data_IF_523539771162
#
_entry.id   IF_523539771162
#
_cell.length_a   1.000
_cell.length_b   1.000
_cell.length_c   1.000
_cell.angle_alpha   90.00
_cell.angle_beta   90.00
_cell.angle_gamma   90.00
#
_symmetry.space_group_name_H-M   'P 1'
#
loop_
_entity.id
_entity.type
_entity.pdbx_description
1 polymer ?
#
# COMPACT_ATOMS: atom_id res chain seq x y z
N UNK A 1 -20.36 -1.50 19.15
CA UNK A 1 -20.05 -2.31 17.76
C UNK A 1 -19.67 -3.81 17.78
N UNK A 2 -20.69 -4.70 16.69
CA UNK A 2 -20.52 -5.43 16.59
C UNK A 2 -19.09 -5.88 15.83
N UNK A 3 -17.55 -6.41 16.88
CA UNK A 3 -16.91 -6.63 16.26
C UNK A 3 -16.73 -7.77 14.94
N UNK A 4 -17.23 -8.44 14.65
CA UNK A 4 -17.64 -9.51 14.16
C UNK A 4 -18.15 -9.16 12.32
N UNK A 5 -18.77 -7.72 12.64
CA UNK A 5 -19.17 -7.12 11.44
C UNK A 5 -17.73 -6.55 10.69
N UNK A 6 -17.00 -6.05 11.67
CA UNK A 6 -16.26 -5.53 11.05
C UNK A 6 -14.52 -6.22 10.62
N UNK A 7 -14.74 -7.19 11.55
CA UNK A 7 -13.58 -7.93 11.07
C UNK A 7 -14.21 -9.69 10.26
N UNK A 8 -14.81 -9.31 8.90
CA UNK A 8 -14.96 -10.03 7.89
C UNK A 8 -14.04 -10.90 7.54
N UNK A 9 -14.48 -11.84 7.34
CA UNK A 9 -13.43 -12.97 6.33
C UNK A 9 -12.77 -12.68 5.16
N UNK A 10 -13.65 -11.61 4.76
CA UNK A 10 -13.14 -10.76 3.13
C UNK A 10 -12.01 -9.67 3.42
N UNK A 11 -12.04 -9.07 4.78
CA UNK A 11 -10.71 -7.97 5.21
C UNK A 11 -9.66 -8.91 5.75
N UNK A 12 -9.93 -10.25 6.21
CA UNK A 12 -8.59 -10.84 6.92
C UNK A 12 -8.55 -11.69 5.31
N UNK A 13 -8.72 -11.96 4.62
CA UNK A 13 -8.11 -12.14 3.53
C UNK A 13 -7.80 -11.48 2.05
N UNK A 14 -8.35 -10.43 2.29
CA UNK A 14 -7.57 -9.22 1.69
C UNK A 14 -6.07 -8.85 2.04
N UNK A 15 -6.24 -8.66 3.29
CA UNK A 15 -5.04 -8.34 4.34
C UNK A 15 -4.01 -9.41 3.93
N UNK A 16 -4.28 -10.69 4.03
CA UNK A 16 -3.18 -11.92 3.92
C UNK A 16 -3.06 -12.06 2.70
N UNK A 17 -3.73 -11.67 1.64
CA UNK A 17 -3.14 -11.72 0.22
C UNK A 17 -2.13 -10.71 -0.14
N UNK A 18 -2.58 -9.51 0.66
CA UNK A 18 -1.89 -7.99 0.58
C UNK A 18 -0.63 -8.57 1.41
N UNK A 19 -0.52 -9.32 2.29
CA UNK A 19 0.85 -9.39 3.10
C UNK A 19 1.38 -9.92 2.21
N UNK A 20 1.37 -11.38 1.35
CA UNK A 20 1.66 -12.30 0.58
C UNK A 20 2.80 -11.34 -0.73
N UNK A 21 1.64 -10.90 -1.45
CA UNK A 21 2.27 -10.13 -2.19
C UNK A 21 3.06 -8.78 -1.81
N UNK A 22 3.31 -8.53 -1.16
CA UNK A 22 3.75 -7.49 0.10
C UNK A 22 5.20 -8.32 0.16
N UNK A 23 5.34 -9.30 0.55
CA UNK A 23 6.37 -9.78 0.95
C UNK A 23 7.05 -10.71 -0.35
N UNK A 24 6.01 -11.24 -0.98
CA UNK A 24 7.01 -11.65 -2.55
C UNK A 24 7.52 -10.68 -3.35
N UNK A 25 6.78 -9.23 -3.14
CA UNK A 25 7.66 -8.09 -4.08
C UNK A 25 9.01 -7.46 -3.23
N UNK A 26 8.87 -7.49 -1.84
CA UNK A 26 10.03 -6.94 -1.07
C UNK A 26 11.10 -8.23 -1.65
N UNK A 27 11.08 -9.20 -1.47
CA UNK A 27 11.86 -10.64 -1.70
C UNK A 27 12.28 -10.24 -2.86
N UNK A 28 11.46 -10.17 -4.03
CA UNK A 28 11.88 -9.42 -5.03
C UNK A 28 13.38 -8.58 -5.46
N UNK A 29 12.68 -7.11 -4.84
CA UNK A 29 13.62 -6.26 -4.94
C UNK A 29 14.64 -6.56 -4.31
N UNK A 30 15.05 -6.75 -2.88
CA UNK A 30 16.00 -7.17 -2.01
C UNK A 30 16.81 -8.32 -2.51
N UNK A 31 16.55 -9.68 -3.19
CA UNK A 31 17.19 -10.68 -2.75
C UNK A 31 17.49 -11.08 -4.56
N UNK A 32 16.75 -10.80 -5.25
CA UNK A 32 16.68 -10.36 -7.27
C UNK A 32 17.45 -9.67 -7.21
N UNK A 33 16.87 -8.01 -7.19
CA UNK A 33 17.81 -6.89 -7.44
C UNK A 33 18.83 -6.51 -6.85
N UNK A 34 18.95 -6.69 -5.38
CA UNK A 34 20.10 -6.54 -4.39
C UNK A 34 20.04 -5.02 -4.40
N UNK A 35 18.67 -4.41 -4.58
CA UNK A 35 18.72 -2.74 -3.95
C UNK A 35 18.92 -2.20 -2.46
N UNK A 36 19.16 -1.59 -2.31
CA UNK A 36 19.60 -1.47 -1.07
C UNK A 36 18.49 -0.53 -0.06
N UNK A 37 18.18 -0.09 0.82
CA UNK A 37 16.92 -0.41 1.98
C UNK A 37 15.99 0.89 1.05
N UNK A 38 17.20 2.29 0.82
CA UNK A 38 16.20 3.00 0.08
C UNK A 38 15.55 3.37 -1.23
N UNK A 39 16.65 2.47 -1.56
CA UNK A 39 16.22 2.20 -3.32
C UNK A 39 14.76 1.07 -3.11
N UNK A 40 14.64 0.21 -2.02
CA UNK A 40 13.42 -0.39 -1.94
C UNK A 40 12.09 0.17 -1.52
N UNK A 41 12.90 1.08 -0.52
CA UNK A 41 11.50 1.97 -0.18
C UNK A 41 11.30 2.70 -1.21
N UNK A 42 11.66 3.20 -1.67
CA UNK A 42 11.33 4.47 -3.54
C UNK A 42 10.98 3.41 -4.99
N UNK A 43 11.75 2.91 -5.07
CA UNK A 43 11.66 1.89 -6.23
C UNK A 43 10.51 1.09 -6.13
N UNK A 44 10.13 0.43 -4.83
CA UNK A 44 9.23 -0.92 -4.78
C UNK A 44 8.04 0.02 -3.46
N UNK A 45 8.22 1.22 -3.58
CA UNK A 45 6.73 2.13 -3.25
C UNK A 45 5.32 1.15 -2.42
N UNK A 46 4.68 0.80 -2.87
CA UNK A 46 3.53 -0.30 -3.08
C UNK A 46 4.30 -0.98 -1.49
N UNK A 47 4.98 -1.90 -1.50
CA UNK A 47 5.54 -2.95 -0.47
C UNK A 47 5.40 -2.01 1.01
N UNK A 48 6.13 -0.65 1.31
CA UNK A 48 6.22 -0.61 2.51
C UNK A 48 4.72 0.27 2.64
N UNK A 49 3.76 1.02 1.81
CA UNK A 49 2.78 1.59 1.93
C UNK A 49 1.62 0.08 2.62
N UNK A 50 1.88 -1.14 1.86
CA UNK A 50 1.27 -2.21 1.99
C UNK A 50 1.33 -2.30 3.78
N UNK A 51 2.78 -2.54 4.27
CA UNK A 51 3.14 -2.66 5.15
C UNK A 51 2.64 -1.89 6.38
N UNK A 52 2.59 -0.63 5.74
CA UNK A 52 1.86 0.87 6.78
C UNK A 52 0.76 0.19 6.78
N UNK A 53 -0.07 -0.26 6.32
CA UNK A 53 -1.46 -0.43 5.80
C UNK A 53 -2.05 -1.43 6.76
N UNK A 54 -1.25 -2.94 6.35
CA UNK A 54 -1.28 -4.17 7.59
C UNK A 54 -1.24 -3.88 8.68
N UNK A 55 -0.34 -3.05 9.21
CA UNK A 55 0.00 -2.30 10.36
C UNK A 55 -1.23 -1.48 11.27
N UNK A 56 -1.59 -0.83 10.62
CA UNK A 56 -2.85 -0.16 10.83
C UNK A 56 -4.19 -0.93 10.70
N UNK A 57 -4.51 -1.72 10.48
CA UNK A 57 -5.41 -3.11 9.60
C UNK A 57 -5.45 -3.89 11.31
N UNK A 58 -3.90 -4.36 11.57
CA UNK A 58 -4.24 -5.03 12.45
C UNK A 58 -4.41 -4.19 13.68
N UNK A 59 -3.71 -3.22 13.92
CA UNK A 59 -4.06 -2.34 15.13
C UNK A 59 -5.32 -2.02 15.48
N UNK A 60 -6.23 -1.91 13.86
CA UNK A 60 -7.63 -1.75 14.56
C UNK A 60 -8.20 -2.75 14.39
N UNK A 61 -8.20 -3.84 13.97
CA UNK A 61 -8.89 -4.83 14.65
C UNK A 61 -8.50 -5.46 16.04
N UNK A 62 -7.37 -4.74 16.75
CA UNK A 62 -6.95 -5.57 17.69
C UNK A 62 -7.46 -3.89 19.58
N UNK A 63 -7.13 -2.92 18.73
CA UNK A 63 -8.01 -2.01 19.84
C UNK A 63 -9.15 -1.22 19.41
N UNK A 64 -9.85 -1.16 18.30
CA UNK A 64 -10.78 -0.86 17.67
C UNK A 64 -10.86 0.93 16.99
N UNK A 65 -9.42 1.35 17.27
CA UNK A 65 -9.18 2.59 16.67
C UNK A 65 -9.14 3.29 15.28
N UNK A 66 -10.89 3.30 15.56
CA UNK A 66 -11.19 3.82 13.71
C UNK A 66 -9.80 5.04 13.11
N UNK A 67 -9.68 5.43 13.89
CA UNK A 67 -8.78 6.89 13.14
C UNK A 67 -7.27 5.98 12.00
N UNK A 68 -7.18 5.12 12.63
CA UNK A 68 -6.17 4.27 11.80
C UNK A 68 -6.10 3.76 10.34
N UNK A 69 -7.21 2.87 10.39
CA UNK A 69 -7.35 2.91 9.14
C UNK A 69 -7.42 3.73 7.88
N UNK A 70 -8.10 5.44 8.29
CA UNK A 70 -8.26 6.46 6.85
C UNK A 70 -6.33 6.60 7.02
N UNK A 71 -5.63 6.35 8.15
CA UNK A 71 -4.40 7.52 8.07
C UNK A 71 -3.24 6.43 7.08
N UNK A 72 -3.17 5.09 6.66
CA UNK A 72 -2.70 4.61 5.60
C UNK A 72 -3.51 4.41 4.17
N UNK A 73 -4.57 5.26 3.91
CA UNK A 73 -5.81 5.24 2.58
C UNK A 73 -4.69 6.05 1.77
N UNK A 74 -4.14 7.15 1.93
CA UNK A 74 -3.36 8.46 1.03
C UNK A 74 -1.97 6.99 0.15
N UNK A 75 -1.27 7.09 0.86
CA UNK A 75 -0.41 6.66 0.49
C UNK A 75 -0.58 4.86 -0.24
N UNK A 76 -1.52 4.20 -0.22
CA UNK A 76 -2.32 3.18 -0.67
C UNK A 76 -2.76 3.58 -1.56
N UNK A 77 -4.01 4.37 -2.14
CA UNK A 77 -4.34 5.39 -3.03
C UNK A 77 -3.25 5.66 -4.24
N UNK A 78 -2.34 6.49 -3.84
CA UNK A 78 -1.40 6.93 -4.61
C UNK A 78 -0.50 6.35 -4.80
N UNK A 79 0.28 4.97 -4.69
CA UNK A 79 1.15 4.15 -5.12
C UNK A 79 0.07 2.54 -5.75
N UNK A 80 -0.74 2.56 -4.71
CA UNK A 80 -1.67 0.95 -5.48
C UNK A 80 -3.08 1.78 -6.70
N UNK A 81 -3.61 2.03 -5.79
CA UNK A 81 -4.78 2.50 -7.07
C UNK A 81 -4.33 3.48 -8.34
N UNK A 82 -3.65 4.34 -8.23
CA UNK A 82 -2.88 5.56 -9.39
C UNK A 82 -1.93 4.40 -10.71
N UNK A 83 -1.44 3.06 -9.69
CA UNK A 83 -0.42 2.55 -10.33
C UNK A 83 -0.98 1.44 -11.14
N UNK A 84 -2.46 0.94 -11.45
CA UNK A 84 -3.41 0.91 -12.24
C UNK A 84 -3.57 0.96 -13.36
N UNK A 85 -3.07 2.21 -13.82
CA UNK A 85 -3.10 3.10 -14.62
C UNK A 85 -2.00 3.35 -15.19
N UNK A 86 -0.76 2.90 -14.51
CA UNK A 86 0.77 3.39 -14.91
C UNK A 86 1.36 2.06 -15.14
N UNK A 87 1.14 1.20 -14.87
CA UNK A 87 1.78 -0.57 -15.24
C UNK A 87 1.03 -1.34 -16.58
N UNK A 88 1.78 -1.74 -17.29
CA UNK A 88 0.80 -2.38 -18.30
C UNK A 88 1.46 -4.33 -18.14
N UNK A 89 0.15 -4.62 -18.69
CA UNK A 89 -0.63 -6.09 -18.40
C UNK A 89 0.62 -6.92 -19.06
N UNK A 90 1.99 -6.35 -18.85
CA UNK A 90 2.66 -7.75 -19.89
C UNK A 90 3.89 -7.94 -18.63
N UNK A 91 4.97 -9.00 -18.90
CA UNK A 91 5.65 -9.33 -18.23
C UNK A 91 5.95 -9.08 -16.74
N UNK A 92 6.79 -9.05 -16.21
CA UNK A 92 6.86 -8.80 -14.60
C UNK A 92 5.88 -7.65 -14.47
N UNK A 93 5.57 -6.76 -15.19
CA UNK A 93 4.46 -5.67 -14.45
C UNK A 93 2.98 -6.79 -14.27
N UNK A 94 2.64 -7.88 -14.90
CA UNK A 94 1.48 -8.40 -14.37
C UNK A 94 1.66 -8.84 -12.41
N UNK A 95 2.60 -8.57 -11.89
CA UNK A 95 2.80 -8.84 -10.59
C UNK A 95 2.68 -7.81 -10.04
N UNK A 96 2.94 -6.68 -10.03
CA UNK A 96 2.69 -5.42 -9.93
C UNK A 96 1.23 -5.30 -9.63
N UNK A 97 0.30 -5.19 -10.91
CA UNK A 97 -0.96 -5.01 -11.49
C UNK A 97 -1.73 -6.06 -10.44
N UNK A 98 -0.91 -7.22 -9.89
CA UNK A 98 -2.13 -8.01 -8.87
C UNK A 98 -1.77 -7.77 -7.62
N UNK A 99 -0.73 -6.46 -7.38
CA UNK A 99 -0.41 -5.75 -5.94
C UNK A 99 -1.41 -4.57 -6.10
N UNK A 100 -1.54 -4.01 -7.20
CA UNK A 100 -2.21 -2.55 -7.03
C UNK A 100 -3.51 -3.03 -7.16
N UNK A 101 -4.15 -4.60 -7.92
CA UNK A 101 -5.58 -4.52 -7.73
C UNK A 101 -6.13 -4.82 -6.34
N UNK A 102 -5.06 -5.54 -5.81
CA UNK A 102 -5.23 -6.31 -4.10
C UNK A 102 -5.01 -4.83 -3.03
N UNK A 103 -4.24 -3.61 -3.37
CA UNK A 103 -4.50 -2.53 -2.44
C UNK A 103 -5.77 -1.91 -2.66
N UNK A 104 -6.13 -1.64 -4.00
CA UNK A 104 -7.56 -1.09 -4.28
C UNK A 104 -8.54 -1.63 -3.39
N UNK A 105 -8.73 -3.37 -3.78
CA UNK A 105 -9.52 -3.66 -2.85
C UNK A 105 -9.67 -3.56 -1.51
N UNK A 106 -8.37 -3.48 -1.07
CA UNK A 106 -8.33 -3.60 0.48
C UNK A 106 -8.33 -1.53 0.80
N UNK A 107 -8.43 -1.04 0.12
CA UNK A 107 -9.39 0.90 0.28
C UNK A 107 -10.47 0.10 -0.09
N UNK A 108 -11.24 -0.10 -1.31
CA UNK A 108 -12.33 -0.37 -1.03
C UNK A 108 -13.17 -1.21 0.30
N UNK A 109 -12.49 -2.33 0.65
CA UNK A 109 -12.99 -2.70 2.11
C UNK A 109 -13.12 -1.61 3.29
N UNK A 110 -11.74 -1.03 3.68
CA UNK A 110 -11.04 -0.11 4.41
C UNK A 110 -12.70 1.17 4.30
N UNK A 111 -12.88 1.54 3.55
CA UNK A 111 -13.89 2.80 3.29
C UNK A 111 -15.26 2.31 3.15
N UNK A 112 -15.94 0.64 3.02
CA UNK A 112 -16.99 0.13 3.31
C UNK A 112 -16.94 0.04 4.70
N UNK A 113 -15.87 -0.31 5.42
CA UNK A 113 -16.03 -0.68 7.28
C UNK A 113 -15.85 0.52 7.69
N UNK A 114 -15.18 1.94 7.33
CA UNK A 114 -15.40 3.19 7.67
C UNK A 114 -17.09 3.58 7.87
N UNK A 115 -17.47 4.00 6.59
CA UNK A 115 -18.87 3.97 6.30
C UNK A 115 -19.69 3.55 6.91
N UNK A 116 -19.66 1.76 7.58
CA UNK A 116 -20.10 1.38 8.11
C UNK A 116 -20.11 1.74 9.71
N UNK A 117 -19.33 2.26 9.86
CA UNK A 117 -18.62 2.26 11.38
C UNK A 117 -19.63 4.02 11.69
N UNK A 118 -19.45 4.85 10.86
CA UNK A 118 -20.24 5.91 10.79
C UNK A 118 -19.52 7.06 11.68
N UNK A 119 -18.23 6.81 12.14
CA UNK A 119 -16.96 7.36 12.85
C UNK A 119 -16.56 8.57 12.19
N UNK A 120 -16.82 9.80 11.30
CA UNK A 120 -16.19 10.26 10.33
C UNK A 120 -15.77 11.16 10.92
N UNK A 121 -15.71 11.94 12.04
CA UNK A 121 -14.88 13.01 12.84
C UNK A 121 -13.42 12.07 12.91
N UNK A 122 -13.14 10.58 13.61
CA UNK A 122 -12.02 9.67 13.81
C UNK A 122 -11.47 9.22 12.30
N UNK A 123 -12.66 8.96 11.03
CA UNK A 123 -11.86 9.48 10.24
C UNK A 123 -11.61 10.32 9.32
N UNK A 124 -11.97 11.50 9.58
CA UNK A 124 -11.05 12.64 9.16
C UNK A 124 -10.15 13.13 10.07
N UNK A 125 -9.68 12.67 10.67
CA UNK A 125 -8.80 13.20 11.70
C UNK A 125 -7.36 11.99 11.21
N UNK A 126 -7.96 11.06 10.93
CA UNK A 126 -6.83 9.89 10.30
C UNK A 126 -6.68 10.20 9.18
N UNK A 127 -7.57 10.20 8.69
CA UNK A 127 -7.09 11.34 6.69
C UNK A 127 -6.03 12.58 7.09
N UNK A 128 -6.52 13.45 8.03
CA UNK A 128 -5.49 14.12 8.08
C UNK A 128 -4.25 14.14 8.72
N UNK A 129 -3.94 13.35 9.15
CA UNK A 129 -2.76 12.84 9.94
C UNK A 129 -2.25 11.79 8.90
N UNK A 130 -2.52 11.15 8.01
CA UNK A 130 -2.27 10.45 7.23
C UNK A 130 -1.36 11.79 5.71
N UNK A 131 -2.38 12.29 5.79
CA UNK A 131 -1.64 13.80 4.41
C UNK A 131 -0.49 14.41 4.91
N UNK A 132 -0.22 14.44 6.46
CA UNK A 132 0.75 15.57 7.24
C UNK A 132 2.09 14.27 7.36
N UNK A 133 1.83 13.06 7.08
CA UNK A 133 2.93 11.97 7.21
C UNK A 133 3.40 11.38 5.55
N UNK A 134 2.55 11.70 4.98
CA UNK A 134 2.53 10.39 4.01
C UNK A 134 2.96 11.49 2.49
N UNK A 135 2.43 12.66 2.55
CA UNK A 135 2.76 13.61 1.19
C UNK A 135 4.27 13.97 1.31
N UNK A 136 4.82 14.35 2.93
CA UNK A 136 6.53 14.40 2.07
C UNK A 136 6.99 13.16 2.02
N UNK A 137 6.59 11.80 2.58
CA UNK A 137 7.32 10.68 1.76
C UNK A 137 6.51 10.19 0.32
N UNK A 138 5.66 10.54 -0.39
CA UNK A 138 5.49 10.29 -1.52
C UNK A 138 6.15 11.41 -2.56
N UNK A 139 6.42 12.24 -1.82
CA UNK A 139 7.32 13.31 -2.63
C UNK A 139 8.71 12.99 -2.60
N UNK A 140 9.12 12.57 -1.43
CA UNK A 140 10.52 11.96 -1.32
C UNK A 140 10.68 10.55 -2.37
N UNK A 141 9.40 10.14 -2.56
CA UNK A 141 9.85 8.53 -3.57
C UNK A 141 9.67 9.27 -5.06
N UNK A 142 8.87 10.05 -5.50
CA UNK A 142 8.60 10.81 -6.47
C UNK A 142 10.24 11.64 -6.79
N UNK A 143 10.87 12.40 -6.18
CA UNK A 143 12.06 13.27 -6.44
C UNK A 143 13.23 12.05 -6.36
N UNK A 144 13.39 10.71 -5.74
CA UNK A 144 13.89 9.72 -5.49
C UNK A 144 14.30 8.78 -7.04
N UNK A 145 12.79 8.81 -7.27
CA UNK A 145 12.16 7.92 -8.73
C UNK A 145 13.28 8.87 -9.62
N UNK A 146 12.50 9.64 -10.14
CA UNK A 146 13.19 10.90 -11.10
C UNK A 146 14.27 11.16 -11.11
N UNK A 147 15.17 11.18 -9.99
CA UNK A 147 16.70 11.79 -9.71
C UNK A 147 17.71 10.39 -10.08
N UNK A 148 17.28 9.15 -10.07
CA UNK A 148 17.73 8.03 -10.30
C UNK A 148 17.18 7.00 -11.26
N UNK A 149 16.02 7.88 -12.29
CA UNK A 149 15.67 6.79 -13.01
C UNK A 149 16.44 6.21 -14.31
N UNK A 150 17.70 6.61 -14.32
CA UNK A 150 18.34 5.70 -15.41
C UNK A 150 18.81 4.44 -14.86
N UNK A 151 18.57 4.16 -13.27
CA UNK A 151 19.05 3.05 -12.14
C UNK A 151 18.20 2.28 -12.19
N UNK A 152 16.58 2.70 -11.95
CA UNK A 152 15.75 1.99 -11.90
C UNK A 152 15.27 1.35 -13.28
N UNK A 153 15.42 2.09 -14.69
CA UNK A 153 14.98 1.88 -15.86
C UNK A 153 16.17 0.47 -16.13
N UNK A 154 17.90 0.76 -15.83
CA UNK A 154 18.37 -1.07 -16.00
C UNK A 154 18.11 -1.99 -14.96
N UNK A 155 17.46 -1.57 -13.54
CA UNK A 155 16.95 -2.30 -12.74
C UNK A 155 15.86 -3.50 -13.28
N UNK A 156 14.64 -2.79 -14.01
CA UNK A 156 13.80 -3.37 -14.83
C UNK A 156 14.68 -4.04 -15.70
N UNK A 157 15.17 -3.79 -16.62
CA UNK A 157 15.71 -3.92 -18.22
C UNK A 157 16.40 -5.38 -18.13
N UNK A 158 17.65 -5.32 -16.84
CA UNK A 158 18.29 -6.66 -17.21
C UNK A 158 17.30 -7.99 -16.35
N UNK A 159 16.25 -7.76 -16.57
CA UNK A 159 15.68 -8.71 -16.85
C UNK A 159 14.73 -8.87 -18.53
N UNK A 160 14.42 -8.53 -19.82
CA UNK A 160 14.94 -9.19 -21.25
C UNK A 160 15.95 -9.88 -21.21
#
# INVERSE_FOLDING_TARGET
MDRTKVRNAVGVALAAILLLLTLLGSGYFIFTLKVGFVQWLAFNACSPTSLVYLVCVTIFWLKGNTALLPFALLPMYYFGTMGLFTFTWSGANVFAQLSHITMTLNIAWAAYVLCSIGDYKATAKGLSWGIVVFVPYISFVMYYCRTHAAEIGRLLQMVE
#
